data_IF_102224837840
#
_entry.id   IF_102224837840
#
_cell.length_a   1.000
_cell.length_b   1.000
_cell.length_c   1.000
_cell.angle_alpha   90.00
_cell.angle_beta   90.00
_cell.angle_gamma   90.00
#
_symmetry.space_group_name_H-M   'P 1'
#
loop_
_entity.id
_entity.type
_entity.pdbx_description
1 polymer ?
#
# COMPACT_ATOMS: atom_id res chain seq x y z
N UNK A 1 2.26 -15.80 -6.50
CA UNK A 1 1.75 -17.40 -7.31
C UNK A 1 0.99 -17.32 -7.53
N UNK A 2 -0.66 -17.20 -6.73
CA UNK A 2 -1.95 -17.21 -7.40
C UNK A 2 -2.58 -16.20 -8.72
N UNK A 3 -1.87 -14.85 -8.45
CA UNK A 3 -2.05 -13.90 -9.49
C UNK A 3 -1.91 -14.52 -10.83
N UNK A 4 -0.61 -14.81 -10.63
CA UNK A 4 0.40 -15.45 -11.52
C UNK A 4 -0.54 -16.67 -12.83
N UNK A 5 -0.79 -17.56 -11.53
CA UNK A 5 -1.79 -18.91 -12.15
C UNK A 5 -2.94 -18.27 -12.85
N UNK A 6 -3.47 -17.11 -12.59
CA UNK A 6 -4.62 -16.53 -13.13
C UNK A 6 -4.43 -15.79 -14.83
N UNK A 7 -2.97 -15.69 -15.00
CA UNK A 7 -2.80 -15.07 -16.36
C UNK A 7 -1.98 -13.86 -16.08
N UNK A 8 -2.41 -13.38 -15.15
CA UNK A 8 -1.75 -11.97 -14.42
C UNK A 8 -0.25 -11.66 -14.86
N UNK A 9 0.48 -11.07 -15.76
CA UNK A 9 1.75 -10.59 -15.64
C UNK A 9 1.82 -9.76 -14.06
N UNK A 10 3.02 -10.91 -13.34
CA UNK A 10 3.59 -9.97 -12.47
C UNK A 10 5.10 -9.27 -11.98
N UNK A 11 4.88 -8.01 -12.25
CA UNK A 11 6.44 -7.01 -12.13
C UNK A 11 6.76 -6.88 -10.69
N UNK A 12 7.97 -7.68 -10.52
CA UNK A 12 8.16 -6.85 -8.64
C UNK A 12 9.09 -6.22 -9.27
N UNK A 13 8.94 -4.77 -7.95
CA UNK A 13 10.24 -3.44 -7.95
C UNK A 13 10.73 -3.56 -6.82
N UNK A 14 12.32 -4.38 -7.68
CA UNK A 14 13.40 -5.21 -6.66
C UNK A 14 14.56 -3.77 -6.08
N UNK A 15 14.03 -2.44 -6.57
CA UNK A 15 14.66 -1.28 -6.00
C UNK A 15 14.42 -0.79 -4.97
N UNK A 16 12.97 -1.18 -4.22
CA UNK A 16 12.44 -0.97 -2.72
C UNK A 16 12.48 -2.09 -1.44
N UNK A 17 13.09 -3.07 -2.41
CA UNK A 17 13.51 -4.48 -1.28
C UNK A 17 13.99 -4.17 -0.15
N UNK A 18 14.61 -2.76 0.18
CA UNK A 18 14.94 -2.47 1.41
C UNK A 18 14.20 -1.16 2.00
N UNK A 19 13.31 -0.60 1.30
CA UNK A 19 12.31 0.42 1.57
C UNK A 19 12.66 1.65 2.36
N UNK A 20 14.35 1.87 2.13
CA UNK A 20 14.80 3.06 3.30
C UNK A 20 14.45 4.43 2.64
N UNK A 21 14.36 4.51 1.82
CA UNK A 21 13.86 5.80 0.95
C UNK A 21 11.87 6.37 1.51
N UNK A 22 11.88 7.60 1.33
CA UNK A 22 11.11 8.56 1.39
C UNK A 22 9.99 7.82 0.63
N UNK A 23 8.69 7.80 0.85
CA UNK A 23 7.33 7.79 0.07
C UNK A 23 7.22 8.53 -1.19
N UNK A 24 7.87 9.45 -1.22
CA UNK A 24 7.83 10.57 -2.26
C UNK A 24 9.16 10.13 -3.42
N UNK A 25 10.11 9.46 -3.12
CA UNK A 25 11.37 9.25 -3.53
C UNK A 25 10.78 7.70 -4.13
N UNK A 26 10.18 6.82 -2.87
CA UNK A 26 9.71 5.62 -4.11
C UNK A 26 8.78 5.75 -4.70
N UNK A 27 7.64 6.22 -4.57
CA UNK A 27 6.47 6.46 -5.62
C UNK A 27 7.32 7.25 -7.02
N UNK A 28 8.37 7.82 -7.30
CA UNK A 28 9.06 8.78 -8.25
C UNK A 28 9.69 7.70 -8.64
N UNK A 29 10.42 6.51 -8.11
CA UNK A 29 11.09 5.35 -8.38
C UNK A 29 9.94 4.52 -9.71
N UNK A 30 8.71 3.89 -8.92
CA UNK A 30 7.97 2.98 -9.23
C UNK A 30 7.48 3.74 -10.56
N UNK A 31 7.39 4.94 -10.68
CA UNK A 31 6.98 5.86 -12.41
C UNK A 31 7.39 5.79 -12.93
N UNK A 32 8.87 5.65 -12.60
CA UNK A 32 10.26 5.43 -13.71
C UNK A 32 9.84 4.07 -14.39
N UNK A 33 9.96 2.99 -13.74
CA UNK A 33 9.42 1.79 -14.41
C UNK A 33 8.73 1.34 -14.78
N UNK A 34 7.81 2.21 -13.91
CA UNK A 34 6.29 1.95 -15.12
C UNK A 34 6.46 2.39 -16.31
N UNK A 35 6.97 4.05 -16.77
CA UNK A 35 7.19 4.30 -18.18
C UNK A 35 8.73 3.69 -18.62
N UNK A 36 9.59 3.21 -18.31
CA UNK A 36 10.47 2.51 -19.06
C UNK A 36 9.96 1.45 -19.35
N UNK A 37 8.94 0.39 -18.81
CA UNK A 37 8.49 -0.88 -19.22
C UNK A 37 6.81 -0.83 -19.85
N UNK A 38 6.46 0.73 -20.42
CA UNK A 38 5.38 1.22 -20.98
C UNK A 38 3.92 0.71 -20.47
N UNK A 39 4.29 -0.06 -18.96
CA UNK A 39 3.33 -0.61 -18.62
C UNK A 39 1.88 0.55 -18.01
N UNK A 40 0.51 -0.10 -18.28
CA UNK A 40 -0.73 0.79 -18.20
C UNK A 40 -1.50 -0.14 -17.83
N UNK A 41 -2.61 0.60 -16.79
CA UNK A 41 -3.63 -0.09 -16.33
C UNK A 41 -3.39 -1.51 -15.23
N UNK A 42 -2.53 -1.03 -14.45
CA UNK A 42 -1.33 -1.81 -13.49
C UNK A 42 -2.20 -1.60 -12.39
N UNK A 43 -2.16 -2.69 -11.81
CA UNK A 43 -2.81 -3.02 -9.65
C UNK A 43 -1.53 -2.91 -9.14
N UNK A 44 -1.38 -2.29 -8.33
CA UNK A 44 -0.42 -2.15 -7.36
C UNK A 44 -0.74 -3.15 -6.17
N UNK A 45 -0.06 -4.26 -5.67
CA UNK A 45 -0.29 -4.95 -4.71
C UNK A 45 0.63 -4.65 -3.56
N UNK A 46 0.39 -4.13 -2.38
CA UNK A 46 1.49 -3.32 -1.64
C UNK A 46 1.39 -3.60 -0.28
N UNK A 47 2.33 -3.91 0.81
CA UNK A 47 2.31 -3.88 1.72
C UNK A 47 2.56 -2.66 2.89
N UNK A 48 1.83 -2.79 4.28
CA UNK A 48 2.07 -1.65 5.06
C UNK A 48 2.86 -0.30 4.13
N UNK A 49 3.57 0.06 4.53
CA UNK A 49 4.33 1.70 3.92
C UNK A 49 4.54 1.45 2.49
N UNK A 50 4.38 0.17 1.74
CA UNK A 50 3.99 -0.22 0.78
C UNK A 50 2.88 0.66 0.00
N UNK A 51 1.44 0.60 0.66
CA UNK A 51 0.38 1.34 0.54
C UNK A 51 0.09 2.94 0.32
N UNK A 52 1.00 3.39 1.73
CA UNK A 52 1.82 4.73 1.50
C UNK A 52 2.14 5.26 0.02
N UNK A 53 2.95 4.35 -0.11
CA UNK A 53 3.60 4.49 -1.19
C UNK A 53 2.59 4.50 -3.13
N UNK A 54 2.03 3.32 -2.78
CA UNK A 54 0.94 3.27 -3.85
C UNK A 54 -0.08 4.36 -4.18
N UNK A 55 -0.76 4.83 -2.75
CA UNK A 55 -1.41 6.02 -2.28
C UNK A 55 -1.03 7.40 -3.18
N UNK A 56 0.43 7.37 -2.49
CA UNK A 56 1.48 8.71 -3.55
C UNK A 56 1.80 8.88 -5.16
N UNK A 57 1.75 7.30 -5.67
CA UNK A 57 1.73 7.02 -6.86
C UNK A 57 0.20 7.42 -7.68
N UNK A 58 -0.80 6.90 -6.92
CA UNK A 58 -2.26 7.64 -7.37
C UNK A 58 -2.39 8.92 -7.60
N UNK A 59 -2.06 9.40 -6.55
CA UNK A 59 -2.10 10.91 -6.27
C UNK A 59 -1.60 11.60 -7.99
N UNK A 60 -0.28 11.34 -7.81
CA UNK A 60 0.61 11.73 -8.54
C UNK A 60 0.48 11.04 -10.61
N UNK A 61 -0.19 10.20 -10.00
CA UNK A 61 -0.16 8.83 -12.10
C UNK A 61 -0.62 10.36 -12.79
N UNK A 62 -0.07 11.82 -13.38
CA UNK A 62 -0.86 12.08 -14.45
C UNK A 62 -1.01 11.54 -16.00
N UNK A 63 -0.54 10.31 -15.91
CA UNK A 63 -0.42 9.77 -17.26
C UNK A 63 -1.56 8.31 -17.28
N UNK A 64 -2.35 8.40 -16.10
CA UNK A 64 -3.39 7.51 -15.80
C UNK A 64 -2.73 6.17 -16.29
N UNK A 65 -1.67 5.80 -15.88
CA UNK A 65 -0.88 4.01 -15.98
C UNK A 65 -1.40 3.27 -14.86
N UNK A 66 -1.84 3.87 -13.48
CA UNK A 66 -2.19 2.64 -12.67
C UNK A 66 -3.58 2.83 -12.12
N UNK A 67 -3.95 1.88 -12.41
CA UNK A 67 -5.88 1.36 -12.36
C UNK A 67 -6.55 1.18 -10.97
N UNK A 68 -5.33 0.83 -9.90
CA UNK A 68 -5.80 0.31 -9.17
C UNK A 68 -4.75 0.29 -7.85
N UNK A 69 -4.94 0.14 -6.26
CA UNK A 69 -3.95 -0.03 -5.68
C UNK A 69 -5.07 -0.94 -4.51
N UNK A 70 -4.14 -2.16 -4.14
CA UNK A 70 -4.56 -3.36 -3.29
C UNK A 70 -3.62 -2.87 -2.38
N UNK A 71 -3.98 -2.33 -1.09
CA UNK A 71 -2.89 -1.95 0.35
C UNK A 71 -3.70 -3.01 1.28
N UNK A 72 -2.34 -3.52 1.93
CA UNK A 72 -2.32 -4.57 2.78
C UNK A 72 -1.65 -4.08 4.04
N UNK A 73 -2.51 -4.02 5.71
CA UNK A 73 -1.82 -3.40 6.55
C UNK A 73 -1.25 -2.35 6.55
N UNK A 74 -2.00 -1.44 5.52
CA UNK A 74 -1.36 -0.10 5.60
C UNK A 74 -2.09 1.15 6.71
N UNK A 75 -0.49 1.66 7.30
CA UNK A 75 -0.76 2.33 8.52
C UNK A 75 -1.20 4.11 7.47
N UNK A 76 -2.64 4.13 7.10
CA UNK A 76 -2.93 5.63 6.71
C UNK A 76 -3.04 6.64 7.51
N UNK A 77 -3.29 5.86 8.29
CA UNK A 77 -2.96 7.66 9.85
C UNK A 77 -1.70 7.62 10.40
N UNK A 78 -0.86 6.59 9.53
CA UNK A 78 0.83 6.33 10.74
C UNK A 78 0.46 5.56 11.44
N UNK A 79 1.93 5.67 12.17
CA UNK A 79 1.71 4.85 13.64
C UNK A 79 2.21 5.33 14.83
N UNK A 80 1.47 5.31 15.89
CA UNK A 80 1.74 5.94 17.27
C UNK A 80 3.22 5.27 17.29
N UNK A 81 3.35 4.34 17.84
CA UNK A 81 4.69 3.23 17.88
C UNK A 81 5.71 3.65 16.89
N UNK A 82 5.62 4.36 15.98
CA UNK A 82 6.87 5.05 15.61
C UNK A 82 7.62 5.95 16.19
N UNK A 83 7.16 5.96 17.44
CA UNK A 83 7.71 7.49 18.36
C UNK A 83 8.76 6.32 18.94
N UNK A 84 8.12 5.20 19.41
CA UNK A 84 9.31 4.30 20.05
C UNK A 84 10.49 4.05 19.43
N UNK A 85 10.25 3.60 18.36
CA UNK A 85 11.41 2.99 17.09
C UNK A 85 11.87 4.25 16.91
N UNK A 86 14.02 3.99 17.14
CA UNK A 86 14.74 4.79 16.21
C UNK A 86 14.75 4.75 15.10
N UNK A 87 14.99 5.71 14.17
CA UNK A 87 15.39 5.78 12.45
C UNK A 87 14.76 6.40 11.82
N UNK A 88 15.34 6.78 10.56
CA UNK A 88 14.35 7.80 9.76
C UNK A 88 13.38 6.83 9.00
N UNK A 89 13.47 5.96 8.74
CA UNK A 89 12.41 5.20 8.06
C UNK A 89 11.23 4.39 8.61
N UNK A 90 11.49 4.57 9.76
CA UNK A 90 10.35 4.17 10.79
C UNK A 90 9.72 5.92 11.40
N UNK A 91 10.43 6.73 11.89
CA UNK A 91 10.19 7.99 12.10
C UNK A 91 9.25 8.70 11.20
N UNK A 92 9.09 8.31 9.87
CA UNK A 92 8.32 8.65 8.50
C UNK A 92 6.92 8.11 8.85
N UNK A 93 6.39 7.13 9.75
CA UNK A 93 5.93 6.72 9.74
C UNK A 93 4.70 7.50 10.89
N UNK A 94 5.11 8.45 11.71
CA UNK A 94 4.49 8.85 12.78
C UNK A 94 3.48 9.87 12.18
N UNK A 95 2.39 9.70 12.84
CA UNK A 95 0.87 10.37 12.20
C UNK A 95 1.06 11.79 12.25
N UNK A 96 1.92 12.37 12.73
CA UNK A 96 2.26 14.05 12.41
C UNK A 96 3.41 14.10 11.65
N UNK A 97 3.88 13.02 10.78
CA UNK A 97 4.55 13.37 9.20
C UNK A 97 4.11 14.05 8.60
N UNK A 98 4.17 15.04 7.79
CA UNK A 98 4.16 15.96 6.91
C UNK A 98 3.88 15.25 5.34
N UNK A 99 4.25 13.99 5.13
CA UNK A 99 3.65 13.22 4.14
C UNK A 99 2.86 12.21 4.44
N UNK A 100 2.74 11.61 5.47
CA UNK A 100 1.28 10.94 5.99
C UNK A 100 0.34 12.21 5.80
N UNK A 101 -0.23 13.37 6.78
CA UNK A 101 -0.48 14.13 6.63
C UNK A 101 -0.92 14.44 5.13
N UNK A 102 0.04 14.88 4.30
CA UNK A 102 -0.47 15.38 2.58
C UNK A 102 -1.17 14.43 2.42
N UNK A 103 -1.01 12.61 2.59
CA UNK A 103 -1.81 12.05 1.98
C UNK A 103 -3.07 11.45 2.42
N UNK A 104 -3.39 11.34 4.02
CA UNK A 104 -4.40 11.63 4.43
C UNK A 104 -5.65 12.88 3.68
N UNK A 105 -4.70 13.82 3.66
CA UNK A 105 -5.42 15.06 3.03
C UNK A 105 -6.40 14.98 1.66
N UNK A 106 -5.37 14.08 1.15
CA UNK A 106 -5.84 13.83 -0.47
C UNK A 106 -6.80 12.14 -0.11
N UNK A 107 -8.28 12.84 -0.17
CA UNK A 107 -9.12 11.87 -0.86
C UNK A 107 -9.80 11.01 -2.23
N UNK A 108 -9.75 12.05 -3.29
CA UNK A 108 -10.17 11.91 -4.83
C UNK A 108 -9.41 10.30 -4.72
N UNK A 109 -8.45 9.89 -4.51
CA UNK A 109 -7.82 8.80 -4.80
C UNK A 109 -8.72 7.61 -4.51
N UNK A 110 -9.22 7.93 -3.43
CA UNK A 110 -9.21 7.06 -2.29
C UNK A 110 -10.25 5.46 -2.48
N UNK A 111 -11.27 5.90 -3.85
CA UNK A 111 -12.01 5.06 -4.40
C UNK A 111 -11.67 4.45 -5.40
N UNK A 112 -10.25 4.77 -5.73
CA UNK A 112 -9.84 3.35 -6.51
C UNK A 112 -8.50 2.67 -5.52
N UNK A 113 -8.85 2.60 -4.34
CA UNK A 113 -7.96 1.66 -2.94
C UNK A 113 -8.78 0.48 -2.78
N UNK A 114 -8.24 -0.54 -2.30
CA UNK A 114 -8.78 -1.92 -1.71
C UNK A 114 -8.06 -1.53 -0.48
N UNK A 115 -8.35 -1.78 1.13
CA UNK A 115 -8.07 -1.99 2.02
C UNK A 115 -7.51 -3.18 2.95
N UNK A 116 -7.15 -3.67 2.46
CA UNK A 116 -7.48 -5.10 3.22
C UNK A 116 -6.31 -5.28 4.96
N UNK A 117 -7.12 -5.28 5.64
CA UNK A 117 -6.46 -5.32 7.08
C UNK A 117 -6.27 -6.61 7.92
N UNK A 118 -5.73 -7.07 8.79
CA UNK A 118 -6.17 -8.09 10.07
C UNK A 118 -7.03 -7.06 10.80
N UNK A 119 -8.15 -7.88 11.90
CA UNK A 119 -8.55 -7.68 13.08
C UNK A 119 -8.03 -7.21 14.24
N UNK A 120 -6.75 -7.68 14.45
CA UNK A 120 -5.73 -7.13 15.28
C UNK A 120 -4.27 -6.86 14.45
N UNK A 121 -4.03 -5.69 14.60
CA UNK A 121 -2.67 -5.36 14.28
C UNK A 121 -1.69 -4.07 15.37
N UNK A 122 -0.66 -5.32 15.62
CA UNK A 122 -0.05 -4.36 16.72
C UNK A 122 1.22 -3.82 16.56
N UNK A 123 1.16 -2.94 14.74
CA UNK A 123 2.14 -2.40 14.26
C UNK A 123 1.85 -1.06 13.89
N UNK A 124 0.10 -1.24 13.73
CA UNK A 124 -0.95 -0.34 13.30
C UNK A 124 -1.93 -0.25 13.82
N UNK A 125 -1.36 0.64 15.57
CA UNK A 125 -2.52 0.62 16.28
C UNK A 125 -4.16 1.45 15.89
N UNK A 126 -3.70 2.21 15.31
CA UNK A 126 -4.85 2.96 14.76
C UNK A 126 -5.71 2.56 13.71
N UNK A 127 -4.94 1.15 12.72
CA UNK A 127 -5.85 0.29 12.10
C UNK A 127 -5.70 1.13 11.12
N UNK A 128 -6.02 0.59 9.70
CA UNK A 128 -5.60 0.50 8.21
C UNK A 128 -7.01 0.78 7.69
N UNK A 129 -8.17 0.91 8.15
CA UNK A 129 -9.62 2.15 7.87
C UNK A 129 -9.13 3.30 6.82
N UNK A 130 -9.72 3.17 5.74
CA UNK A 130 -9.51 4.53 4.68
C UNK A 130 -10.75 4.67 4.07
N UNK A 131 -11.22 6.13 4.81
CA UNK A 131 -12.18 6.74 4.51
C UNK A 131 -12.33 6.98 2.66
N UNK A 132 -13.66 6.44 2.31
CA UNK A 132 -13.80 6.46 0.65
C UNK A 132 -13.05 5.39 0.07
N UNK A 133 -12.42 4.52 0.45
CA UNK A 133 -11.65 3.25 -0.17
C UNK A 133 -12.76 2.07 0.03
N UNK A 134 -12.69 0.52 -0.30
CA UNK A 134 -13.48 -0.33 -0.21
C UNK A 134 -12.08 -0.45 0.80
N UNK A 135 -12.72 -1.14 2.05
CA UNK A 135 -12.33 -1.64 3.50
C UNK A 135 -12.63 -3.36 3.95
N UNK A 136 -11.48 -4.05 3.71
CA UNK A 136 -11.90 -5.41 3.67
C UNK A 136 -11.34 -5.36 5.01
N UNK A 137 -11.73 -6.22 6.69
CA UNK A 137 -11.15 -6.90 7.36
C UNK A 137 -11.66 -8.23 7.59
N UNK A 138 -10.19 -8.30 8.21
CA UNK A 138 -9.95 -10.33 7.58
C UNK A 138 -9.89 -10.62 9.27
N UNK A 139 -10.57 -11.39 9.49
CA UNK A 139 -9.98 -12.62 10.68
C UNK A 139 -8.55 -12.84 10.99
N UNK A 140 -7.77 -12.35 10.17
CA UNK A 140 -6.09 -12.83 10.57
C UNK A 140 -5.59 -11.79 11.75
N UNK A 141 -4.60 -12.06 12.24
CA UNK A 141 -3.62 -11.49 13.44
C UNK A 141 -2.27 -10.93 12.90
N UNK A 142 -2.25 -9.93 13.29
CA UNK A 142 -0.54 -10.00 13.28
C UNK A 142 -0.11 -8.87 11.80
N UNK A 143 0.53 -7.80 11.98
CA UNK A 143 1.30 -7.00 10.91
C UNK A 143 1.67 -7.86 9.35
N UNK A 144 2.90 -9.13 9.79
CA UNK A 144 3.34 -9.86 8.94
C UNK A 144 2.98 -11.25 8.27
N UNK A 145 2.43 -11.69 9.42
CA UNK A 145 1.30 -13.17 9.38
C UNK A 145 0.16 -13.19 8.37
N UNK A 146 -0.60 -11.48 7.68
CA UNK A 146 -1.46 -11.39 7.25
C UNK A 146 -0.90 -11.93 5.52
N UNK A 147 0.44 -11.28 5.52
CA UNK A 147 0.90 -11.88 4.02
C UNK A 147 0.79 -13.10 3.75
N UNK A 148 0.79 -14.39 4.31
CA UNK A 148 0.30 -15.61 4.14
C UNK A 148 -1.01 -16.33 4.50
N UNK A 149 -2.04 -15.27 4.80
CA UNK A 149 -3.35 -15.60 5.36
C UNK A 149 -4.23 -16.26 4.10
N UNK A 150 -4.51 -17.16 3.87
CA UNK A 150 -5.42 -17.53 2.91
C UNK A 150 -7.02 -16.36 2.86
N UNK A 151 -7.38 -16.26 3.37
CA UNK A 151 -8.61 -15.20 3.48
C UNK A 151 -8.03 -13.73 2.87
N UNK A 152 -6.76 -13.22 3.54
CA UNK A 152 -6.47 -11.96 2.64
C UNK A 152 -5.87 -12.28 1.05
N UNK A 153 -5.28 -13.34 1.14
CA UNK A 153 -4.95 -14.01 -0.56
C UNK A 153 -6.45 -14.13 -1.71
N UNK A 154 -7.35 -14.53 -1.22
CA UNK A 154 -8.38 -14.86 -1.76
C UNK A 154 -9.23 -13.11 -1.50
N UNK A 155 -9.01 -12.38 -0.84
CA UNK A 155 -9.73 -11.32 -0.86
C UNK A 155 -8.64 -10.66 -1.81
N UNK A 156 -7.47 -10.21 -1.83
CA UNK A 156 -6.55 -9.68 -3.18
C UNK A 156 -6.98 -10.37 -4.49
N UNK A 157 -6.87 -11.72 -4.76
CA UNK A 157 -7.38 -12.10 -5.83
C UNK A 157 -8.73 -12.01 -6.55
N UNK A 158 -9.79 -11.46 -5.19
CA UNK A 158 -11.13 -10.58 -6.02
C UNK A 158 -11.05 -9.16 -6.08
N UNK A 159 -10.02 -8.86 -5.88
CA UNK A 159 -10.07 -6.79 -5.79
C UNK A 159 -9.13 -7.04 -7.08
N UNK A 160 -8.45 -7.64 -7.57
CA UNK A 160 -7.81 -7.37 -8.74
C UNK A 160 -9.04 -8.01 -10.06
N UNK A 161 -9.71 -8.74 -9.76
CA UNK A 161 -11.01 -9.20 -10.91
C UNK A 161 -12.06 -8.14 -10.91
N UNK A 162 -11.78 -6.79 -10.06
CA UNK A 162 -13.33 -6.09 -9.89
C UNK A 162 -12.78 -4.65 -11.46
#
# INVERSE_FOLDING_TARGET
>A
ERLHAQGHPIHVVDALAINTISVADAASLVTDVLRERELRGVVIVAHSKGGLIGKRLLIEDVDGRVAQLIAIATPWHGSSLARYVPGRVIGALRPEDAAIVALEANTEVNARITSIYPALDQHVPEGSQLEGATNIEVAAVGHFRVLSDPEVLDAVVAAVGR
#
